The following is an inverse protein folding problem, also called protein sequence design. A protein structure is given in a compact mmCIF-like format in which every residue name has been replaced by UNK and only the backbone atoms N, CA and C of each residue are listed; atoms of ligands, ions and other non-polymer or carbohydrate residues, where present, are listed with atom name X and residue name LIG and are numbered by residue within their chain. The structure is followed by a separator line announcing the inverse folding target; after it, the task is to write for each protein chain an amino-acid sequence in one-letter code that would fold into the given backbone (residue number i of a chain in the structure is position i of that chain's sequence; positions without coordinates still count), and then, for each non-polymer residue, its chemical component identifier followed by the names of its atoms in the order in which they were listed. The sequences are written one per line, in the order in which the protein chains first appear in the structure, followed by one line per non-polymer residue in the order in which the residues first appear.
data_IF_319623676882
#
_entry.id   IF_319623676882
#
_cell.length_a   1.000
_cell.length_b   1.000
_cell.length_c   1.000
_cell.angle_alpha   90.00
_cell.angle_beta   90.00
_cell.angle_gamma   90.00
#
_symmetry.space_group_name_H-M   'P 1'
#
loop_
_entity.id
_entity.type
_entity.pdbx_description
1 polymer ?
#
# COMPACT_ATOMS: atom_id res chain seq x y z
N UNK A 1 9.53 9.76 3.75
CA UNK A 1 8.66 10.12 4.85
C UNK A 1 8.70 11.63 5.15
N UNK A 2 7.50 12.29 5.46
CA UNK A 2 7.71 13.75 5.06
C UNK A 2 7.85 14.58 6.84
N UNK A 3 8.77 14.07 7.37
CA UNK A 3 9.45 13.94 9.03
C UNK A 3 8.61 13.29 9.91
N UNK A 4 7.72 12.28 9.72
CA UNK A 4 7.22 12.10 10.72
C UNK A 4 8.24 10.97 11.46
N UNK A 5 8.33 10.88 12.94
CA UNK A 5 8.84 9.71 13.37
C UNK A 5 8.17 8.49 13.77
N UNK A 6 8.40 7.23 13.21
CA UNK A 6 7.04 5.85 13.37
C UNK A 6 8.55 4.92 13.63
N UNK A 7 7.72 4.34 14.27
CA UNK A 7 8.36 3.11 14.73
C UNK A 7 8.09 1.53 14.23
N UNK A 8 8.66 0.86 14.10
CA UNK A 8 8.73 -0.37 13.64
C UNK A 8 7.63 -1.09 13.93
N UNK A 9 6.76 -1.96 13.35
CA UNK A 9 5.48 -2.98 13.19
C UNK A 9 4.52 -1.72 13.57
N UNK A 10 4.43 -0.98 13.64
CA UNK A 10 3.05 0.19 13.39
C UNK A 10 1.92 -0.07 12.36
N UNK A 11 0.67 -0.17 13.04
CA UNK A 11 -0.74 -0.01 12.26
C UNK A 11 -0.96 1.32 11.70
N UNK A 12 -0.81 1.75 11.13
CA UNK A 12 -1.61 3.19 10.58
C UNK A 12 -2.40 2.31 9.31
N UNK A 13 -3.97 3.33 9.74
CA UNK A 13 -5.29 2.76 8.91
C UNK A 13 -5.74 4.02 8.61
N UNK A 14 -5.33 5.20 9.21
CA UNK A 14 -5.76 6.65 9.45
C UNK A 14 -4.61 7.28 8.45
N UNK A 15 -4.89 8.78 7.26
CA UNK A 15 -4.38 8.90 5.65
C UNK A 15 -4.10 10.43 6.93
N UNK A 16 -4.96 10.79 7.64
CA UNK A 16 -5.10 12.25 8.42
C UNK A 16 -4.53 12.90 9.20
N UNK A 17 -3.06 12.97 9.01
CA UNK A 17 -1.74 13.46 9.66
C UNK A 17 -1.46 15.18 9.28
N UNK A 18 -1.75 15.97 9.88
CA UNK A 18 -1.92 17.58 8.79
C UNK A 18 -0.45 17.59 9.45
N UNK A 19 0.10 17.81 10.13
CA UNK A 19 1.62 18.15 10.48
C UNK A 19 2.67 17.04 10.47
N UNK A 20 3.27 16.24 9.58
CA UNK A 20 3.63 14.71 10.00
C UNK A 20 5.70 15.43 11.07
N UNK A 21 5.89 15.99 10.55
CA UNK A 21 6.98 16.80 11.07
C UNK A 21 7.46 17.16 12.44
N UNK A 22 5.83 17.18 12.91
CA UNK A 22 5.84 17.40 14.44
C UNK A 22 4.91 16.06 15.20
N UNK A 23 4.88 14.99 14.29
CA UNK A 23 4.41 13.31 15.14
C UNK A 23 5.41 12.48 15.67
N UNK A 24 5.55 11.38 16.24
CA UNK A 24 6.32 10.41 16.66
C UNK A 24 4.94 9.76 16.67
N UNK A 25 5.38 8.36 16.86
CA UNK A 25 4.73 7.29 16.64
C UNK A 25 5.55 6.24 17.15
N UNK A 26 5.44 5.64 18.07
CA UNK A 26 6.27 4.20 19.06
C UNK A 26 5.98 3.00 18.43
N UNK A 27 6.91 2.41 18.61
CA UNK A 27 6.91 1.04 17.86
C UNK A 27 5.39 -0.04 18.42
N UNK A 28 4.58 -0.71 17.70
CA UNK A 28 3.49 -1.70 17.94
C UNK A 28 2.37 -0.53 18.26
N UNK A 29 2.60 0.64 18.05
CA UNK A 29 0.96 1.56 18.33
C UNK A 29 0.01 1.15 17.14
N UNK A 30 -1.00 1.22 16.96
CA UNK A 30 -2.41 0.97 16.07
C UNK A 30 -2.93 2.10 16.15
N UNK A 31 -3.26 2.70 15.13
CA UNK A 31 -3.74 4.10 14.26
C UNK A 31 -5.16 3.60 13.59
N UNK A 32 -6.05 3.69 14.23
CA UNK A 32 -7.56 3.12 12.98
C UNK A 32 -7.81 3.89 12.38
N UNK A 33 -8.98 4.03 11.91
CA UNK A 33 -9.45 4.23 10.50
C UNK A 33 -9.65 6.14 10.92
N UNK A 34 -9.93 7.36 10.00
CA UNK A 34 -10.34 8.67 10.37
C UNK A 34 -9.67 9.09 11.25
N UNK A 35 -8.54 8.87 12.28
CA UNK A 35 -7.95 9.59 13.22
C UNK A 35 -7.13 10.78 12.49
N UNK A 36 -7.56 11.53 13.26
CA UNK A 36 -7.06 13.20 12.63
C UNK A 36 -6.10 13.35 13.95
N UNK A 37 -4.59 12.97 13.62
CA UNK A 37 -3.69 13.60 13.87
C UNK A 37 -3.37 15.18 13.73
N UNK A 38 -3.92 16.05 14.85
CA UNK A 38 -3.73 17.43 13.88
C UNK A 38 -3.41 18.39 15.23
N UNK A 39 -1.77 18.35 14.47
CA UNK A 39 -0.34 19.59 15.60
C UNK A 39 -0.49 20.61 15.75
N UNK A 40 -1.43 21.51 14.86
CA UNK A 40 -1.32 22.92 14.78
C UNK A 40 -2.78 23.35 15.56
N UNK A 41 -3.29 24.19 16.01
CA UNK A 41 -4.03 25.13 16.65
C UNK A 41 -4.27 26.56 16.36
N UNK A 42 -5.61 26.93 15.41
CA UNK A 42 -5.36 28.27 15.32
C UNK A 42 -6.29 28.55 16.68
N UNK A 43 -5.89 29.65 17.32
CA UNK A 43 -6.96 30.26 19.16
C UNK A 43 -6.31 31.90 18.89
N UNK A 44 -7.19 32.39 18.74
CA UNK A 44 -7.60 34.27 18.58
C UNK A 44 -6.24 35.01 17.49
N UNK A 45 -6.72 34.36 16.54
CA UNK A 45 -5.68 34.81 15.66
C UNK A 45 -3.97 33.87 15.53
N UNK A 46 -3.94 33.41 16.46
CA UNK A 46 -2.48 32.93 16.60
C UNK A 46 -2.38 31.35 15.87
N UNK A 47 -1.37 31.11 14.68
CA UNK A 47 -1.41 29.88 14.74
C UNK A 47 -0.11 28.84 15.43
N UNK A 48 -0.36 28.17 16.16
CA UNK A 48 0.64 27.37 17.34
C UNK A 48 0.77 25.95 16.79
N UNK A 49 2.14 25.36 17.08
CA UNK A 49 2.65 24.22 16.50
C UNK A 49 2.74 23.50 17.93
N UNK A 50 2.32 22.26 17.81
CA UNK A 50 2.77 21.24 19.20
C UNK A 50 3.09 20.12 19.00
N UNK A 51 4.32 19.27 19.02
CA UNK A 51 4.35 18.17 18.66
C UNK A 51 3.22 17.45 19.68
N UNK A 52 2.89 15.78 18.76
CA UNK A 52 2.49 14.88 19.05
C UNK A 52 2.73 13.66 19.10
N UNK A 53 2.96 13.22 20.74
CA UNK A 53 3.81 11.52 20.81
C UNK A 53 2.80 10.86 21.34
N UNK A 54 2.81 9.70 20.20
CA UNK A 54 2.29 8.52 21.05
C UNK A 54 3.43 7.23 21.00
N UNK A 55 2.96 6.85 22.31
CA UNK A 55 3.87 5.82 22.91
C UNK A 55 3.54 4.49 22.49
N UNK A 56 4.52 3.13 22.71
CA UNK A 56 5.12 1.95 22.27
C UNK A 56 3.59 1.44 22.57
N UNK A 57 3.03 0.53 21.62
CA UNK A 57 1.97 -0.66 22.08
C UNK A 57 0.56 0.36 22.49
N UNK A 58 0.04 1.34 22.01
CA UNK A 58 -0.62 2.62 21.88
C UNK A 58 -1.75 2.01 21.12
N UNK A 59 -2.97 2.18 21.15
CA UNK A 59 -3.88 1.77 20.69
C UNK A 59 -4.76 3.50 20.19
N UNK A 60 -5.25 3.68 19.37
CA UNK A 60 -6.16 4.80 19.08
C UNK A 60 -7.49 4.23 18.03
N UNK A 61 -8.32 4.31 18.65
CA UNK A 61 -9.36 4.08 18.30
C UNK A 61 -10.04 4.91 17.45
N UNK A 62 -11.07 4.24 15.99
CA UNK A 62 -11.23 5.25 14.82
C UNK A 62 -12.26 6.44 15.04
N UNK A 63 -12.18 7.22 14.14
CA UNK A 63 -13.50 9.03 14.44
C UNK A 63 -12.41 9.29 15.34
N UNK A 64 -10.98 9.18 16.01
CA UNK A 64 -10.48 9.96 17.54
C UNK A 64 -9.93 11.56 16.67
N UNK A 65 -9.68 12.24 17.66
CA UNK A 65 -8.94 13.21 16.83
C UNK A 65 -8.48 13.55 18.42
N UNK A 66 -6.59 13.78 17.67
CA UNK A 66 -5.58 13.88 18.87
C UNK A 66 -5.34 15.50 18.06
N UNK A 67 -5.36 16.21 19.28
CA UNK A 67 -4.81 17.48 18.92
C UNK A 67 -3.49 17.83 19.56
N UNK A 68 -3.24 18.97 19.32
CA UNK A 68 -1.90 19.61 19.21
C UNK A 68 -1.17 19.29 20.59
N UNK A 69 0.03 19.12 21.09
CA UNK A 69 0.89 18.64 22.35
C UNK A 69 0.35 17.91 23.00
N UNK A 70 -0.33 16.70 22.58
CA UNK A 70 -1.31 15.40 23.08
C UNK A 70 0.09 14.47 23.14
N UNK A 71 0.39 13.60 24.27
CA UNK A 71 1.01 12.87 24.67
C UNK A 71 0.29 11.26 25.14
N UNK A 72 0.59 10.50 24.45
CA UNK A 72 -0.06 9.34 24.58
C UNK A 72 0.99 8.06 25.36
N UNK A 73 0.74 7.92 26.54
CA UNK A 73 1.90 7.06 27.23
C UNK A 73 1.79 5.57 26.65
N UNK A 74 2.76 4.49 27.00
CA UNK A 74 2.86 3.36 26.31
C UNK A 74 1.79 2.76 26.94
N UNK A 75 1.21 2.06 25.78
CA UNK A 75 -0.12 0.97 26.03
C UNK A 75 -1.55 1.93 26.17
N UNK A 76 -1.36 3.47 26.39
CA UNK A 76 -2.65 3.89 25.79
C UNK A 76 -3.48 3.52 25.04
N UNK A 77 -4.94 3.55 25.38
CA UNK A 77 -5.79 2.94 24.43
C UNK A 77 -7.03 4.37 24.80
N UNK A 78 -7.25 4.75 23.69
CA UNK A 78 -8.54 5.72 23.43
C UNK A 78 -9.08 4.95 22.53
N UNK A 79 -10.55 5.49 22.86
CA UNK A 79 -11.98 5.02 22.73
C UNK A 79 -12.09 5.39 21.08
N UNK A 80 -12.93 4.81 20.29
CA UNK A 80 -13.70 5.07 19.15
C UNK A 80 -14.40 6.32 19.41
N UNK A 81 -14.27 7.24 18.80
CA UNK A 81 -15.38 8.85 18.84
C UNK A 81 -13.81 9.54 19.65
N UNK A 82 -13.24 9.03 20.27
CA UNK A 82 -12.49 9.83 21.62
C UNK A 82 -12.26 11.58 20.97
N UNK A 83 -11.74 12.40 21.96
CA UNK A 83 -10.64 13.35 21.80
C UNK A 83 -10.17 13.21 22.73
N UNK A 84 -8.77 13.50 22.52
CA UNK A 84 -7.67 14.04 22.90
C UNK A 84 -7.49 15.34 22.81
N UNK A 85 -7.52 16.22 24.45
CA UNK A 85 -7.83 17.79 24.29
C UNK A 85 -5.93 18.03 23.89
N UNK A 86 -5.80 19.24 24.36
CA UNK A 86 -4.57 19.89 23.57
C UNK A 86 -4.15 19.84 24.59
N UNK A 87 -1.97 19.24 24.74
CA UNK A 87 -1.89 18.92 26.07
C UNK A 87 -2.43 18.04 27.35
N UNK A 88 -3.08 16.79 26.96
CA UNK A 88 -3.31 16.08 27.97
C UNK A 88 -2.53 14.84 27.70
N UNK A 89 -2.17 14.62 28.60
CA UNK A 89 -1.43 12.96 28.93
C UNK A 89 -2.31 11.85 29.18
N UNK A 90 -2.25 10.75 28.37
CA UNK A 90 -3.07 9.90 28.53
C UNK A 90 -2.37 9.12 29.12
N UNK A 91 -2.73 8.50 30.36
CA UNK A 91 -1.66 7.43 31.46
C UNK A 91 -2.17 6.00 30.81
N UNK A 92 -0.87 5.13 31.08
CA UNK A 92 -0.85 4.02 30.65
C UNK A 92 -1.84 3.14 31.58
N UNK A 93 -2.37 2.02 30.92
CA UNK A 93 -3.29 1.16 31.56
C UNK A 93 -2.56 -0.26 31.48
N UNK A 94 -2.04 -0.29 32.64
CA UNK A 94 -1.42 -1.92 32.96
C UNK A 94 -2.57 -1.89 34.66
N UNK A 95 -3.64 -2.99 34.23
CA UNK A 95 -3.96 -3.62 34.98
C UNK A 95 -4.16 -4.69 34.50
N UNK A 96 -4.05 -5.46 35.16
CA UNK A 96 -2.98 -7.13 35.16
C UNK A 96 -4.74 -7.79 33.90
N UNK A 97 -4.99 -8.69 33.00
CA UNK A 97 -5.57 -9.00 32.62
C UNK A 97 -5.42 -10.34 32.56
N UNK A 98 -5.67 -11.63 32.60
CA UNK A 98 -5.22 -12.62 32.43
C UNK A 98 -4.72 -13.30 31.49
N UNK A 99 -3.35 -14.05 31.49
CA UNK A 99 -3.11 -14.96 30.02
C UNK A 99 -3.81 -15.96 30.03
N UNK A 100 -5.14 -16.06 29.29
CA UNK A 100 -5.69 -17.55 29.42
C UNK A 100 -6.86 -17.01 27.40
N UNK A 101 -6.14 -17.56 26.60
CA UNK A 101 -6.83 -17.88 25.61
C UNK A 101 -7.15 -16.76 24.33
N UNK A 102 -6.20 -16.46 23.53
CA UNK A 102 -6.60 -16.05 22.65
C UNK A 102 -5.64 -17.32 21.14
N UNK A 103 -6.71 -18.30 20.65
CA UNK A 103 -5.99 -19.36 19.82
C UNK A 103 -4.87 -18.16 18.94
N UNK A 104 -3.90 -18.64 18.34
CA UNK A 104 -3.46 -18.40 17.50
C UNK A 104 -3.76 -19.45 16.38
N UNK A 105 -4.41 -19.16 15.35
CA UNK A 105 -4.98 -19.46 14.34
C UNK A 105 -3.96 -19.39 13.26
N UNK A 106 -2.71 -20.58 13.04
CA UNK A 106 -1.67 -20.47 12.60
C UNK A 106 -3.00 -21.19 10.67
N UNK A 107 -3.09 -20.77 9.75
CA UNK A 107 -4.00 -21.12 8.84
C UNK A 107 -2.75 -21.77 7.91
N UNK A 108 -2.55 -22.94 7.61
CA UNK A 108 -2.00 -23.43 6.39
C UNK A 108 -3.26 -23.15 4.96
N UNK A 109 -2.40 -22.30 4.46
CA UNK A 109 -2.72 -21.93 3.33
C UNK A 109 -2.27 -23.44 2.30
N UNK A 110 -3.34 -24.29 1.98
CA UNK A 110 -3.30 -25.54 1.18
C UNK A 110 -3.52 -25.22 -0.34
N UNK A 111 -2.24 -25.33 -0.72
CA UNK A 111 -2.45 -25.16 -2.31
C UNK A 111 -2.89 -26.49 -2.73
N UNK A 112 -4.32 -26.80 -3.03
CA UNK A 112 -5.04 -27.41 -3.69
C UNK A 112 -4.84 -27.70 -5.21
N UNK A 113 -4.72 -28.80 -5.58
CA UNK A 113 -3.89 -29.45 -7.09
C UNK A 113 -4.16 -28.25 -7.80
N UNK A 114 -2.56 -28.05 -8.23
CA UNK A 114 -2.17 -26.78 -9.41
C UNK A 114 -2.36 -27.93 -11.05
N UNK A 115 -3.78 -28.09 -11.32
CA UNK A 115 -4.50 -28.63 -12.49
C UNK A 115 -5.62 -28.41 -12.05
N UNK A 116 -6.10 -27.22 -12.13
CA UNK A 116 -7.52 -26.53 -12.47
C UNK A 116 -7.31 -25.41 -13.57
N UNK A 117 -7.45 -25.55 -14.74
CA UNK A 117 -7.22 -24.81 -15.88
C UNK A 117 -8.05 -23.42 -15.37
N UNK A 118 -7.33 -22.56 -15.10
CA UNK A 118 -7.70 -20.97 -15.42
C UNK A 118 -8.57 -21.08 -16.55
N UNK A 119 -9.75 -21.30 -16.28
CA UNK A 119 -10.56 -21.23 -17.54
C UNK A 119 -10.83 -20.30 -17.25
N UNK A 120 -10.27 -19.03 -18.13
CA UNK A 120 -10.27 -17.88 -18.42
C UNK A 120 -11.36 -17.89 -19.60
N UNK A 121 -12.87 -17.03 -18.66
CA UNK A 121 -13.91 -17.10 -19.34
C UNK A 121 -13.72 -15.93 -20.00
N UNK A 122 -13.33 -15.81 -21.37
CA UNK A 122 -13.38 -15.38 -22.49
C UNK A 122 -14.34 -14.72 -22.58
N UNK A 123 -15.22 -13.80 -21.83
CA UNK A 123 -16.16 -13.47 -22.43
C UNK A 123 -16.75 -12.43 -23.60
N UNK A 124 -16.74 -12.39 -24.66
CA UNK A 124 -16.79 -11.96 -26.15
C UNK A 124 -17.94 -10.63 -25.58
N UNK A 125 -17.44 -9.67 -24.86
CA UNK A 125 -18.41 -8.41 -25.04
C UNK A 125 -17.97 -7.86 -26.17
N UNK A 126 -19.13 -7.15 -26.46
CA UNK A 126 -18.70 -5.87 -27.42
C UNK A 126 -18.26 -4.67 -26.51
N UNK A 127 -17.44 -3.96 -27.32
CA UNK A 127 -16.28 -3.22 -26.34
C UNK A 127 -16.59 -2.22 -25.89
N UNK A 128 -17.97 -1.82 -26.58
CA UNK A 128 -18.56 -0.26 -26.51
C UNK A 128 -20.14 -0.56 -25.67
N UNK A 129 -20.62 -2.02 -25.22
CA UNK A 129 -21.58 -2.06 -24.61
C UNK A 129 -21.21 -2.12 -23.14
N UNK A 130 -19.80 -2.66 -23.06
CA UNK A 130 -18.85 -3.42 -21.43
C UNK A 130 -18.26 -1.75 -21.47
N UNK A 131 -17.97 -1.18 -22.18
CA UNK A 131 -17.81 0.82 -21.54
C UNK A 131 -18.70 1.40 -21.30
N UNK A 132 -19.63 1.32 -21.75
CA UNK A 132 -20.79 2.03 -21.58
C UNK A 132 -21.70 1.89 -20.04
N UNK A 133 -21.88 0.37 -19.99
CA UNK A 133 -21.98 -0.19 -18.41
C UNK A 133 -21.00 0.44 -17.80
N UNK A 134 -19.82 0.11 -17.40
CA UNK A 134 -18.58 0.73 -16.67
C UNK A 134 -18.36 2.01 -16.19
N UNK A 135 -18.90 2.84 -17.50
CA UNK A 135 -19.31 4.57 -17.36
C UNK A 135 -20.42 4.80 -16.51
N UNK A 136 -21.79 4.06 -16.94
CA UNK A 136 -22.88 4.10 -15.83
C UNK A 136 -22.56 3.89 -14.21
N UNK A 137 -22.16 2.50 -14.11
CA UNK A 137 -21.60 1.79 -12.60
C UNK A 137 -20.61 2.71 -12.13
N UNK A 138 -19.72 2.78 -12.65
CA UNK A 138 -18.91 4.74 -11.95
C UNK A 138 -19.12 5.40 -11.81
N UNK A 139 -20.31 6.14 -12.86
CA UNK A 139 -20.80 7.22 -12.37
C UNK A 139 -21.86 7.57 -11.20
N UNK A 140 -22.60 6.17 -11.18
CA UNK A 140 -23.13 5.91 -10.40
C UNK A 140 -23.27 5.77 -8.98
N UNK A 141 -21.75 5.16 -9.23
CA UNK A 141 -21.29 4.57 -8.03
C UNK A 141 -20.31 5.89 -7.20
N UNK A 142 -20.10 6.70 -7.96
CA UNK A 142 -19.13 8.10 -7.21
C UNK A 142 -20.13 8.93 -6.89
N UNK A 143 -20.88 8.69 -7.08
CA UNK A 143 -21.81 10.32 -7.24
C UNK A 143 -23.05 9.76 -5.74
N UNK A 144 -23.39 8.78 -5.62
CA UNK A 144 -24.23 8.69 -5.07
C UNK A 144 -24.16 7.38 -4.14
N UNK A 145 -23.87 5.76 -4.57
CA UNK A 145 -23.60 4.55 -3.85
C UNK A 145 -22.54 4.81 -2.62
N UNK A 146 -21.33 5.52 -2.83
CA UNK A 146 -20.28 6.11 -1.61
C UNK A 146 -21.20 6.34 -0.45
N UNK A 147 -22.50 6.96 -0.37
CA UNK A 147 -23.01 7.55 0.71
C UNK A 147 -23.68 6.10 1.69
N UNK A 148 -24.19 5.38 0.50
CA UNK A 148 -24.77 3.77 1.12
C UNK A 148 -24.01 2.97 1.61
N UNK A 149 -22.40 3.25 2.02
CA UNK A 149 -21.45 1.95 2.08
C UNK A 149 -21.79 1.67 3.74
N UNK A 150 -21.20 0.61 3.67
CA UNK A 150 -21.51 0.08 5.26
C UNK A 150 -23.31 -0.13 5.53
N UNK A 151 -24.09 0.36 4.65
CA UNK A 151 -25.36 -0.02 5.46
C UNK A 151 -25.94 -1.38 4.64
N UNK A 152 -27.10 -1.48 4.64
CA UNK A 152 -27.97 -2.86 4.38
C UNK A 152 -28.58 -2.48 2.97
N UNK A 153 -28.31 -0.76 2.32
CA UNK A 153 -28.82 -0.50 1.44
C UNK A 153 -27.79 -0.66 0.48
N UNK A 154 -26.56 -0.77 0.59
CA UNK A 154 -25.34 -0.93 -0.28
C UNK A 154 -25.55 -2.39 -1.02
N UNK A 155 -25.43 -3.47 0.01
CA UNK A 155 -26.11 -5.18 -0.40
C UNK A 155 -27.32 -5.20 -1.71
N UNK A 156 -28.78 -4.36 -1.45
CA UNK A 156 -29.68 -4.09 -1.88
C UNK A 156 -28.96 -3.50 -3.58
N UNK A 157 -28.19 -2.72 -3.27
CA UNK A 157 -27.54 -1.93 -4.48
C UNK A 157 -27.14 -3.23 -5.66
N UNK A 158 -26.34 -3.66 -4.88
CA UNK A 158 -25.42 -4.62 -5.69
C UNK A 158 -26.19 -5.82 -6.10
N UNK A 159 -26.93 -6.08 -5.03
CA UNK A 159 -28.07 -7.23 -6.10
C UNK A 159 -29.06 -6.98 -6.70
N UNK A 160 -29.49 -5.86 -7.14
CA UNK A 160 -29.80 -5.68 -7.83
C UNK A 160 -29.22 -5.52 -9.62
N UNK A 161 -27.43 -4.79 -9.28
CA UNK A 161 -26.56 -5.44 -10.59
C UNK A 161 -26.47 -6.70 -10.82
N UNK A 162 -27.24 -7.46 -10.02
CA UNK A 162 -27.06 -8.89 -10.30
C UNK A 162 -25.82 -9.83 -9.36
N UNK A 163 -25.07 -9.21 -8.41
CA UNK A 163 -24.63 -9.77 -7.93
C UNK A 163 -25.29 -10.90 -6.32
N UNK A 164 -24.74 -11.69 -5.74
CA UNK A 164 -25.15 -12.82 -5.02
C UNK A 164 -24.55 -12.42 -3.74
N UNK A 165 -25.54 -11.93 -2.45
CA UNK A 165 -25.16 -11.36 -1.37
C UNK A 165 -26.25 -11.37 -0.49
N UNK A 166 -25.33 -12.29 0.55
CA UNK A 166 -26.33 -12.87 1.53
C UNK A 166 -26.78 -12.13 2.17
N UNK A 167 -27.64 -12.00 3.72
CA UNK A 167 -28.07 -11.32 4.42
C UNK A 167 -27.22 -10.90 5.62
N UNK A 168 -27.19 -9.72 6.09
CA UNK A 168 -26.73 -9.19 7.62
C UNK A 168 -25.01 -8.73 6.76
N UNK A 169 -24.96 -8.30 5.72
CA UNK A 169 -23.57 -8.30 5.63
C UNK A 169 -23.31 -6.74 5.51
N UNK A 170 -22.01 -6.53 6.28
CA UNK A 170 -21.71 -4.75 5.88
C UNK A 170 -20.75 -4.77 5.17
N UNK A 171 -20.94 -4.32 4.09
CA UNK A 171 -19.51 -4.07 2.67
C UNK A 171 -19.47 -2.56 3.01
N UNK A 172 -18.11 -2.21 2.94
CA UNK A 172 -17.94 -1.13 3.64
C UNK A 172 -16.20 -0.46 2.15
N UNK A 173 -16.63 -1.44 0.88
CA UNK A 173 -15.90 -1.46 -0.10
C UNK A 173 -16.16 -0.25 -0.94
N UNK A 174 -15.53 0.46 -1.37
CA UNK A 174 -15.35 2.18 -2.00
C UNK A 174 -15.47 1.85 -3.80
N UNK A 175 -14.61 0.71 -3.68
CA UNK A 175 -14.77 0.89 -5.58
C UNK A 175 -16.11 0.41 -6.14
N UNK A 176 -16.14 1.13 -7.30
CA UNK A 176 -17.14 0.39 -8.68
C UNK A 176 -16.70 -1.08 -9.24
N UNK A 177 -17.44 -1.83 -8.97
CA UNK A 177 -17.22 -3.30 -8.95
C UNK A 177 -17.76 -3.48 -10.57
N UNK A 178 -16.92 -3.57 -11.44
CA UNK A 178 -17.43 -3.72 -13.00
C UNK A 178 -18.03 -4.87 -13.16
N UNK A 179 -18.16 -5.55 -12.46
CA UNK A 179 -18.82 -7.12 -13.07
C UNK A 179 -19.58 -7.90 -11.96
N UNK A 180 -20.59 -7.26 -11.12
CA UNK A 180 -21.34 -7.49 -10.18
C UNK A 180 -21.88 -8.89 -9.99
N UNK A 181 -22.22 -9.22 -11.51
CA UNK A 181 -22.57 -10.52 -11.70
C UNK A 181 -21.72 -11.80 -11.24
N UNK A 182 -20.27 -11.75 -11.31
CA UNK A 182 -19.19 -12.00 -10.75
C UNK A 182 -18.61 -12.84 -9.26
N UNK A 183 -19.73 -12.11 -8.30
CA UNK A 183 -19.59 -11.77 -7.57
C UNK A 183 -20.86 -12.84 -6.29
N UNK A 184 -19.97 -13.37 -5.54
CA UNK A 184 -20.53 -13.96 -4.58
C UNK A 184 -20.29 -14.17 -3.10
N UNK A 185 -20.78 -13.29 -2.18
CA UNK A 185 -20.70 -13.08 -0.97
C UNK A 185 -21.85 -13.65 -0.19
N UNK A 186 -21.45 -14.32 0.98
CA UNK A 186 -22.21 -15.28 2.18
C UNK A 186 -22.61 -14.09 2.89
N UNK A 187 -23.37 -14.77 4.03
CA UNK A 187 -24.68 -14.44 4.85
C UNK A 187 -23.05 -13.84 6.23
N UNK A 188 -23.82 -12.57 6.76
CA UNK A 188 -23.09 -12.58 7.83
C UNK A 188 -21.48 -11.64 7.51
N UNK A 189 -21.03 -11.57 6.37
CA UNK A 189 -19.86 -11.13 5.72
C UNK A 189 -19.53 -9.90 6.44
N UNK A 190 -18.59 -9.29 6.71
CA UNK A 190 -17.54 -8.29 6.86
C UNK A 190 -16.68 -8.07 5.63
N UNK A 191 -16.83 -7.19 4.49
CA UNK A 191 -16.19 -6.00 3.45
C UNK A 191 -14.95 -4.82 4.83
N UNK A 192 -14.32 -4.78 5.16
CA UNK A 192 -13.94 -3.47 5.80
C UNK A 192 -13.26 -2.56 4.56
N UNK A 193 -12.79 -0.95 5.39
CA UNK A 193 -13.34 0.19 4.53
C UNK A 193 -12.18 0.06 3.65
N UNK A 194 -11.98 0.52 2.61
CA UNK A 194 -11.60 0.74 1.50
C UNK A 194 -10.96 0.01 1.00
N UNK A 195 -11.44 -1.81 1.67
CA UNK A 195 -11.47 -3.14 0.53
C UNK A 195 -11.88 -2.64 -0.84
N UNK A 196 -10.98 -3.34 -1.92
CA UNK A 196 -11.29 -3.81 -3.26
C UNK A 196 -11.49 -4.74 -3.88
N UNK A 197 -13.20 -4.74 -4.59
CA UNK A 197 -13.50 -6.14 -5.32
C UNK A 197 -12.95 -6.19 -6.39
N UNK A 198 -11.85 -6.82 -6.91
CA UNK A 198 -12.18 -6.84 -8.51
C UNK A 198 -12.04 -7.86 -9.54
N UNK A 199 -12.74 -8.07 -9.84
CA UNK A 199 -13.64 -8.83 -10.59
C UNK A 199 -13.29 -8.98 -12.01
N UNK A 200 -12.51 -8.48 -12.81
CA UNK A 200 -11.21 -8.17 -13.67
C UNK A 200 -10.74 -7.08 -14.15
N UNK A 201 -9.69 -7.24 -14.62
CA UNK A 201 -8.28 -6.02 -14.79
C UNK A 201 -8.00 -6.27 -16.30
N UNK A 202 -7.56 -5.10 -17.00
CA UNK A 202 -7.21 -5.62 -18.02
C UNK A 202 -4.99 -5.11 -17.69
N UNK A 203 -4.65 -6.29 -19.07
CA UNK A 203 -3.07 -6.66 -18.86
C UNK A 203 -2.60 -6.31 -20.11
N UNK A 204 -1.82 -6.12 -20.66
CA UNK A 204 -1.22 -6.25 -21.90
C UNK A 204 -1.38 -7.55 -22.58
N UNK A 205 -1.79 -8.37 -21.97
CA UNK A 205 -1.82 -9.65 -22.63
C UNK A 205 -3.63 -9.91 -22.94
N UNK A 206 -4.41 -8.69 -22.74
CA UNK A 206 -5.94 -8.95 -22.90
C UNK A 206 -6.69 -8.18 -21.83
N UNK A 207 -8.02 -8.58 -21.67
CA UNK A 207 -8.80 -8.66 -20.49
C UNK A 207 -8.93 -9.63 -19.71
N UNK A 208 -8.79 -9.97 -18.32
CA UNK A 208 -8.76 -10.81 -17.55
C UNK A 208 -9.79 -10.64 -16.37
N UNK A 209 -11.02 -11.72 -16.13
CA UNK A 209 -11.81 -11.90 -15.68
C UNK A 209 -11.91 -12.95 -15.15
N UNK A 210 -12.83 -13.31 -13.81
CA UNK A 210 -12.99 -14.39 -12.78
C UNK A 210 -14.42 -14.03 -11.48
N UNK A 211 -14.29 -15.51 -11.47
CA UNK A 211 -15.52 -15.63 -10.09
C UNK A 211 -14.48 -15.17 -8.90
N UNK A 212 -15.61 -14.71 -8.09
CA UNK A 212 -14.97 -14.27 -6.42
C UNK A 212 -16.30 -14.81 -5.75
N UNK A 213 -15.50 -15.63 -4.93
CA UNK A 213 -16.49 -16.58 -3.49
C UNK A 213 -16.13 -15.69 -2.45
N UNK A 214 -17.18 -15.59 -1.52
CA UNK A 214 -16.95 -15.06 -0.28
C UNK A 214 -17.65 -16.17 0.84
N UNK A 215 -17.39 -16.87 1.43
CA UNK A 215 -18.62 -17.55 1.95
C UNK A 215 -18.57 -16.95 3.36
N UNK A 216 -19.53 -17.62 4.24
CA UNK A 216 -20.38 -17.12 5.30
C UNK A 216 -19.67 -16.28 6.56
N UNK A 217 -19.86 -15.40 7.17
CA UNK A 217 -19.16 -14.81 8.33
C UNK A 217 -17.85 -14.63 7.91
N UNK A 218 -16.93 -14.83 6.88
CA UNK A 218 -15.57 -14.19 6.47
C UNK A 218 -15.71 -13.06 6.46
N UNK A 219 -14.49 -12.17 7.27
CA UNK A 219 -14.10 -10.70 7.26
C UNK A 219 -13.16 -10.76 6.35
N UNK A 220 -13.00 -9.56 5.70
CA UNK A 220 -12.19 -9.34 4.59
C UNK A 220 -11.57 -7.43 5.06
N UNK A 221 -10.28 -7.48 5.62
CA UNK A 221 -9.61 -6.49 6.71
C UNK A 221 -9.97 -4.84 5.29
N UNK A 222 -9.53 -3.92 6.12
CA UNK A 222 -9.42 -2.59 5.75
C UNK A 222 -8.27 -2.42 4.55
N UNK A 223 -8.60 -1.85 3.20
CA UNK A 223 -7.39 -1.69 2.35
C UNK A 223 -7.21 -3.29 1.40
N UNK A 224 -7.66 -4.30 1.49
CA UNK A 224 -7.38 -5.41 1.16
C UNK A 224 -7.85 -5.50 -0.32
N UNK A 225 -7.09 -6.01 -0.88
CA UNK A 225 -7.72 -6.44 -2.18
C UNK A 225 -7.92 -7.85 -2.75
N UNK A 226 -9.26 -7.89 -3.37
CA UNK A 226 -9.67 -9.71 -3.57
C UNK A 226 -9.80 -9.46 -5.15
N UNK A 227 -8.94 -10.22 -5.61
CA UNK A 227 -8.91 -10.03 -7.15
C UNK A 227 -9.55 -11.14 -7.90
N UNK A 228 -9.72 -11.71 -9.05
CA UNK A 228 -10.26 -12.32 -9.63
C UNK A 228 -9.79 -13.69 -9.45
N UNK A 229 -10.72 -15.02 -9.25
CA UNK A 229 -10.51 -16.58 -8.76
C UNK A 229 -10.31 -16.72 -7.37
N UNK A 230 -10.38 -15.57 -6.71
CA UNK A 230 -10.59 -15.81 -5.10
C UNK A 230 -11.24 -16.32 -4.54
N UNK A 231 -11.33 -17.39 -3.43
CA UNK A 231 -12.22 -18.03 -2.55
C UNK A 231 -11.85 -17.77 -1.14
N UNK A 232 -12.74 -16.79 -0.22
CA UNK A 232 -12.54 -16.70 1.39
C UNK A 232 -13.42 -17.65 1.73
N UNK A 233 -12.80 -18.25 2.68
CA UNK A 233 -13.63 -19.74 3.21
C UNK A 233 -15.09 -18.93 4.37
N UNK A 234 -15.43 -19.87 4.27
CA UNK A 234 -16.71 -19.46 5.78
C UNK A 234 -14.98 -19.18 7.42
N UNK A 235 -15.74 -18.48 8.24
CA UNK A 235 -15.17 -18.05 8.97
C UNK A 235 -13.73 -17.92 9.36
N UNK A 236 -13.40 -17.28 7.98
CA UNK A 236 -11.79 -17.05 7.47
C UNK A 236 -12.04 -15.18 7.60
N UNK A 237 -10.58 -15.07 8.31
CA UNK A 237 -10.31 -13.61 8.54
C UNK A 237 -9.49 -13.04 7.51
N UNK A 238 -9.36 -12.19 6.22
CA UNK A 238 -8.31 -11.76 5.13
C UNK A 238 -7.73 -10.56 6.15
N UNK A 239 -6.41 -10.44 6.28
CA UNK A 239 -5.82 -9.30 6.98
C UNK A 239 -6.12 -8.27 6.52
N UNK A 240 -6.19 -6.77 7.15
CA UNK A 240 -5.81 -5.40 6.48
C UNK A 240 -4.50 -6.00 5.31
N UNK A 241 -4.86 -4.29 4.39
CA UNK A 241 -3.68 -4.51 3.37
C UNK A 241 -3.32 -5.79 2.87
N UNK A 242 -4.23 -6.86 2.91
CA UNK A 242 -4.10 -8.11 2.03
C UNK A 242 -4.42 -8.40 0.73
N UNK A 243 -4.07 -9.09 -0.02
CA UNK A 243 -4.16 -9.55 -1.39
C UNK A 243 -4.61 -10.92 -1.20
N UNK A 244 -5.71 -11.44 -2.08
CA UNK A 244 -6.59 -12.24 -2.18
C UNK A 244 -6.55 -12.75 -3.78
N UNK A 245 -6.29 -13.35 -4.64
CA UNK A 245 -5.20 -14.52 -4.19
C UNK A 245 -4.24 -13.67 -3.64
N UNK A 246 -3.31 -14.06 -2.82
CA UNK A 246 -1.83 -13.83 -3.15
C UNK A 246 -1.30 -13.98 -4.06
N UNK A 247 -0.14 -12.97 -4.23
CA UNK A 247 0.96 -12.96 -5.77
C UNK A 247 0.92 -14.53 -5.66
N UNK A 248 1.25 -14.73 -6.79
CA UNK A 248 2.04 -15.79 -7.01
C UNK A 248 3.26 -16.00 -6.84
N UNK A 249 3.36 -17.46 -5.82
CA UNK A 249 4.87 -17.03 -5.12
C UNK A 249 6.13 -17.31 -5.88
N UNK A 250 6.64 -16.18 -6.18
CA UNK A 250 8.05 -15.70 -6.69
C UNK A 250 8.64 -16.03 -5.85
N UNK A 251 9.86 -17.15 -6.30
CA UNK A 251 11.07 -17.98 -6.17
C UNK A 251 12.00 -16.97 -5.23
N UNK A 252 12.09 -15.77 -5.80
CA UNK A 252 13.16 -15.20 -5.19
C UNK A 252 12.37 -13.76 -3.97
N UNK A 253 11.44 -13.29 -4.52
CA UNK A 253 10.16 -12.49 -3.27
C UNK A 253 8.75 -12.91 -2.82
N UNK A 254 9.40 -13.55 -1.80
CA UNK A 254 7.83 -14.41 -0.77
C UNK A 254 8.03 -13.35 0.46
N UNK A 255 6.90 -13.46 1.15
CA UNK A 255 6.91 -12.81 2.64
C UNK A 255 7.37 -13.95 3.55
N UNK A 256 7.83 -13.50 4.13
CA UNK A 256 8.91 -14.01 5.29
C UNK A 256 10.29 -14.52 4.77
N UNK A 257 10.43 -14.43 3.71
CA UNK A 257 12.17 -14.88 3.26
C UNK A 257 12.87 -13.57 3.61
N UNK A 258 13.95 -13.87 3.95
CA UNK A 258 15.27 -12.99 4.11
C UNK A 258 16.42 -13.33 3.32
N UNK A 259 17.08 -12.71 3.02
CA UNK A 259 18.37 -12.90 1.89
C UNK A 259 19.27 -12.34 2.27
N UNK A 260 20.85 -12.78 2.09
CA UNK A 260 22.02 -11.98 2.32
C UNK A 260 22.21 -11.54 1.51
N UNK A 261 22.59 -10.44 1.26
CA UNK A 261 22.97 -9.09 0.04
C UNK A 261 24.40 -7.94 0.57
N UNK A 262 24.97 -8.26 -1.01
CA UNK A 262 26.31 -7.58 -1.01
C UNK A 262 25.66 -6.37 -1.53
N UNK A 263 26.32 -5.25 -1.02
CA UNK A 263 25.96 -4.17 -2.06
C UNK A 263 27.33 -3.41 -2.10
N UNK A 264 27.81 -3.15 -3.24
CA UNK A 264 29.29 -2.35 -3.37
C UNK A 264 28.65 -1.19 -4.23
N UNK A 265 29.91 -0.38 -3.54
CA UNK A 265 28.70 1.58 -4.37
C UNK A 265 29.98 1.83 -5.49
N UNK A 266 29.99 2.21 -6.14
CA UNK A 266 30.83 2.26 -7.27
C UNK A 266 30.58 4.26 -7.42
N UNK A 267 31.87 4.74 -7.66
CA UNK A 267 31.64 6.37 -7.39
C UNK A 267 32.67 6.52 -8.78
N UNK A 268 31.67 7.25 -9.95
CA UNK A 268 32.63 7.61 -10.92
C UNK A 268 33.61 8.76 -10.66
N UNK A 269 35.32 8.52 -10.53
CA UNK A 269 35.91 8.99 -11.04
C UNK A 269 35.83 10.03 -12.13
N UNK A 270 36.67 11.49 -11.73
CA UNK A 270 36.51 12.22 -13.20
C UNK A 270 38.05 12.62 -14.26
N UNK A 271 38.41 12.81 -14.51
CA UNK A 271 39.46 13.00 -14.73
C UNK A 271 40.62 14.14 -14.18
N UNK A 272 39.76 15.29 -13.57
CA UNK A 272 40.02 15.46 -12.21
C UNK A 272 40.20 14.39 -11.41
N UNK A 273 41.26 14.28 -10.06
CA UNK A 273 41.34 13.59 -8.84
C UNK A 273 40.22 13.88 -7.82
N UNK A 274 38.94 15.02 -8.30
CA UNK A 274 38.32 14.90 -7.38
C UNK A 274 37.15 13.71 -7.45
N UNK A 275 36.61 13.15 -6.26
CA UNK A 275 35.68 12.71 -6.98
C UNK A 275 34.16 13.33 -6.84
N UNK A 276 33.27 13.24 -8.06
CA UNK A 276 31.57 13.85 -8.39
C UNK A 276 31.10 13.35 -7.59
N UNK A 277 30.28 14.31 -7.10
CA UNK A 277 29.17 14.28 -5.99
C UNK A 277 28.35 13.13 -6.36
N UNK A 278 27.74 13.35 -7.62
CA UNK A 278 26.30 13.29 -8.20
C UNK A 278 26.14 12.01 -8.96
N UNK A 279 27.55 11.01 -9.55
CA UNK A 279 27.71 9.82 -10.40
C UNK A 279 28.34 8.84 -9.40
N UNK A 280 26.96 7.91 -8.73
CA UNK A 280 27.34 6.84 -8.22
C UNK A 280 26.25 5.75 -8.56
N UNK A 281 27.14 4.52 -8.70
CA UNK A 281 26.47 3.55 -8.43
C UNK A 281 26.44 2.49 -7.61
N UNK A 282 25.22 1.68 -7.24
CA UNK A 282 25.02 0.27 -6.63
C UNK A 282 25.18 -1.04 -7.02
N UNK A 283 26.20 -1.99 -6.77
CA UNK A 283 25.69 -3.22 -7.52
C UNK A 283 25.09 -3.62 -6.39
N UNK A 284 24.16 -4.75 -6.61
CA UNK A 284 23.58 -5.30 -5.32
C UNK A 284 23.36 -6.84 -5.60
N UNK A 285 23.80 -7.33 -4.53
CA UNK A 285 23.95 -9.15 -5.32
C UNK A 285 23.38 -9.63 -4.04
N UNK A 286 21.96 -10.49 -4.43
CA UNK A 286 21.23 -11.32 -3.48
C UNK A 286 21.68 -12.28 -3.75
N UNK A 287 22.03 -12.90 -2.08
CA UNK A 287 22.72 -14.59 -2.23
C UNK A 287 21.58 -15.43 -2.21
N UNK A 288 22.27 -16.63 -2.14
CA UNK A 288 20.86 -18.04 -1.74
C UNK A 288 21.35 -18.61 -0.37
N UNK A 289 20.85 -18.47 0.49
CA UNK A 289 20.79 -19.52 1.46
C UNK A 289 21.22 -20.71 1.82
N UNK A 290 21.41 -20.98 0.49
CA UNK A 290 21.84 -22.46 0.43
C UNK A 290 23.19 -22.49 0.75
N UNK A 291 23.85 -23.65 1.07
CA UNK A 291 24.93 -23.80 1.97
C UNK A 291 26.24 -24.15 1.15
N UNK A 292 26.76 -23.06 0.96
CA UNK A 292 28.39 -23.33 0.98
C UNK A 292 28.92 -22.85 -0.86
N UNK A 293 27.48 -22.43 -1.27
CA UNK A 293 28.09 -21.76 -2.66
C UNK A 293 27.36 -20.31 -2.90
N UNK A 294 28.44 -19.12 -3.25
CA UNK A 294 28.52 -17.96 -3.02
C UNK A 294 27.75 -17.59 -4.40
N UNK A 295 26.69 -18.41 -4.88
CA UNK A 295 26.37 -18.15 -6.25
C UNK A 295 25.08 -16.75 -6.24
N UNK A 296 24.84 -16.08 -7.00
CA UNK A 296 24.03 -15.17 -6.99
C UNK A 296 22.61 -15.42 -7.10
N UNK A 297 21.68 -15.08 -6.53
CA UNK A 297 20.10 -15.41 -6.74
C UNK A 297 19.58 -14.12 -8.06
N UNK A 298 20.23 -12.79 -7.59
CA UNK A 298 19.94 -11.65 -8.25
C UNK A 298 20.59 -11.14 -8.37
N UNK A 299 21.23 -10.15 -9.08
CA UNK A 299 22.26 -8.62 -9.47
C UNK A 299 22.31 -7.88 -9.73
N UNK A 300 21.58 -6.70 -9.49
CA UNK A 300 21.39 -5.83 -9.89
C UNK A 300 21.94 -4.47 -9.83
N UNK A 301 22.49 -3.99 -11.04
CA UNK A 301 23.35 -2.90 -11.30
C UNK A 301 22.32 -1.07 -11.16
N UNK A 302 22.19 -0.55 -9.98
CA UNK A 302 21.45 0.67 -9.66
C UNK A 302 22.50 1.86 -9.66
N UNK A 303 21.57 2.99 -10.64
CA UNK A 303 22.07 4.23 -10.17
C UNK A 303 21.95 4.89 -8.99
N UNK A 304 22.57 5.56 -8.24
CA UNK A 304 21.93 6.04 -6.67
C UNK A 304 22.78 7.55 -6.90
N UNK A 305 21.76 8.74 -7.45
CA UNK A 305 22.54 10.37 -7.60
C UNK A 305 20.83 10.90 -7.70
N UNK A 306 21.45 12.06 -8.00
CA UNK A 306 20.19 13.42 -9.13
C UNK A 306 20.10 13.11 -10.40
N UNK A 307 21.62 12.45 -11.05
CA UNK A 307 21.44 12.59 -12.55
C UNK A 307 22.10 11.46 -13.04
N UNK A 308 21.43 10.89 -13.76
CA UNK A 308 21.86 10.44 -15.19
C UNK A 308 20.98 9.53 -15.77
N UNK A 309 20.00 10.17 -16.38
CA UNK A 309 19.15 9.11 -17.49
C UNK A 309 19.45 9.39 -18.77
N UNK A 310 20.82 8.29 -19.54
CA UNK A 310 21.12 8.62 -20.63
C UNK A 310 19.46 7.74 -21.20
N UNK A 311 18.79 8.33 -22.37
CA UNK A 311 17.38 7.63 -23.07
C UNK A 311 18.15 6.66 -24.06
N UNK A 312 18.88 7.20 -24.41
CA UNK A 312 20.14 6.30 -25.84
C UNK A 312 21.25 6.24 -25.64
N UNK A 313 21.83 5.38 -26.38
CA UNK A 313 23.20 4.70 -26.24
C UNK A 313 24.16 5.28 -26.55
N UNK A 314 23.82 6.14 -27.45
CA UNK A 314 24.45 7.10 -28.02
C UNK A 314 24.90 8.95 -27.02
N UNK A 315 23.94 8.96 -26.63
CA UNK A 315 23.99 9.98 -25.22
C UNK A 315 25.00 9.68 -24.21
N UNK A 316 24.43 8.18 -24.05
CA UNK A 316 25.52 7.50 -22.53
C UNK A 316 26.96 7.32 -23.50
N UNK A 317 27.44 7.11 -24.83
CA UNK A 317 28.57 7.19 -25.41
C UNK A 317 29.36 8.20 -24.61
N UNK A 318 28.32 9.34 -25.42
CA UNK A 318 29.03 10.69 -25.93
C UNK A 318 29.30 11.65 -23.97
N UNK A 319 28.78 10.73 -23.00
CA UNK A 319 28.84 11.05 -21.99
C UNK A 319 29.91 11.03 -21.13
N UNK A 320 29.90 9.89 -21.22
CA UNK A 320 31.39 8.75 -21.17
C UNK A 320 32.61 8.45 -21.42
N UNK A 321 32.18 9.08 -22.70
CA UNK A 321 33.99 9.14 -23.86
C UNK A 321 34.30 10.31 -23.97
N UNK A 322 33.49 11.09 -24.03
CA UNK A 322 33.40 12.70 -25.43
C UNK A 322 34.08 13.48 -23.79
N UNK A 323 35.18 14.43 -24.57
CA UNK A 323 35.70 15.64 -23.79
C UNK A 323 34.29 16.45 -23.42
N UNK A 324 34.62 17.82 -23.03
CA UNK A 324 33.71 18.93 -22.30
C UNK A 324 32.96 19.29 -23.73
N UNK A 325 33.90 20.00 -24.39
CA UNK A 325 33.67 20.75 -26.00
C UNK A 325 32.16 19.73 -26.82
N UNK A 326 32.58 18.52 -26.57
CA UNK A 326 31.54 17.45 -27.70
C UNK A 326 30.33 17.58 -26.83
N UNK A 327 30.75 17.20 -25.33
CA UNK A 327 29.38 17.24 -24.81
C UNK A 327 28.30 18.40 -24.50
N UNK A 328 29.32 19.87 -24.51
CA UNK A 328 28.56 21.07 -25.20
C UNK A 328 27.56 21.30 -26.31
N UNK A 329 28.55 20.99 -27.05
CA UNK A 329 28.12 20.93 -28.45
C UNK A 329 26.49 19.76 -28.41
N UNK A 330 26.64 18.97 -27.97
CA UNK A 330 25.57 17.66 -27.92
C UNK A 330 24.41 18.37 -27.02
N UNK A 331 24.34 19.01 -26.18
CA UNK A 331 23.67 19.74 -25.28
C UNK A 331 22.97 20.83 -26.10
N UNK A 332 23.54 21.64 -26.69
CA UNK A 332 23.12 23.07 -27.72
C UNK A 332 22.22 22.18 -28.69
N UNK A 333 22.84 20.96 -29.01
CA UNK A 333 21.87 20.42 -30.44
C UNK A 333 20.52 19.79 -29.78
N UNK A 334 20.54 19.09 -28.35
CA UNK A 334 19.29 18.79 -27.64
C UNK A 334 18.80 19.26 -26.33
N UNK A 335 18.24 20.13 -26.54
CA UNK A 335 18.13 21.17 -25.36
C UNK A 335 17.48 20.74 -23.86
N UNK A 336 16.85 19.40 -24.45
CA UNK A 336 16.02 18.76 -23.32
C UNK A 336 16.40 17.71 -22.51
N UNK A 337 17.92 17.85 -22.59
CA UNK A 337 18.91 17.30 -21.64
C UNK A 337 19.90 17.93 -21.03
N UNK A 338 19.50 18.81 -21.39
CA UNK A 338 20.33 20.81 -20.92
C UNK A 338 20.16 20.53 -19.02
N UNK A 339 18.78 20.67 -19.37
CA UNK A 339 18.17 20.75 -17.06
C UNK A 339 18.40 19.15 -16.58
N UNK A 340 18.63 18.04 -17.24
CA UNK A 340 18.66 16.92 -16.26
C UNK A 340 20.28 16.87 -16.34
N UNK A 341 21.46 17.19 -16.89
CA UNK A 341 22.83 17.00 -17.25
C UNK A 341 23.35 18.30 -16.76
N UNK A 342 23.03 19.78 -16.84
CA UNK A 342 23.59 21.05 -16.35
C UNK A 342 24.31 20.77 -15.08
N UNK A 343 23.46 20.06 -14.18
CA UNK A 343 23.95 20.01 -13.03
C UNK A 343 24.77 19.13 -12.58
N UNK A 344 25.32 17.93 -13.76
CA UNK A 344 26.25 17.02 -13.73
C UNK A 344 27.62 17.76 -14.74
N UNK A 345 27.50 18.43 -15.49
CA UNK A 345 28.80 19.71 -16.03
C UNK A 345 29.41 19.91 -14.92
N UNK A 346 29.25 20.85 -13.81
CA UNK A 346 29.66 21.39 -13.40
C UNK A 346 29.98 20.29 -11.96
#
# INVERSE_FOLDING_TARGET
MLGAKIGSSVLLDTVDITDPSLVTIGDEAIIAERVLVQSHEIKNGFLSFHPISIGKNSSVGPYTVIQNGSVLGEGAEVPPLGKVEAGKHVPSQYSKVDKDAVPSVTCKLQSGPTTTSLGSIYQKQTPLKSWLQHQIIVACHIRFVKLLSGTETYCIYLRLLGAKIGKRCSIRAINPVSNPELMSIGAGVHLGDFSRIITGFHSSSGFSCGKIEIQDNAVVGSQSVVLPGSVIQKNVILGALSVAPGFPKHNIFCPGKNYPVIVRHSNSLSADDDARIDARGAALRILSEESGSSSSLLDLTLKTGNAFYARTIADFATWLVCGLDAREEHVKRVPRVHDAVWTSLR
#
